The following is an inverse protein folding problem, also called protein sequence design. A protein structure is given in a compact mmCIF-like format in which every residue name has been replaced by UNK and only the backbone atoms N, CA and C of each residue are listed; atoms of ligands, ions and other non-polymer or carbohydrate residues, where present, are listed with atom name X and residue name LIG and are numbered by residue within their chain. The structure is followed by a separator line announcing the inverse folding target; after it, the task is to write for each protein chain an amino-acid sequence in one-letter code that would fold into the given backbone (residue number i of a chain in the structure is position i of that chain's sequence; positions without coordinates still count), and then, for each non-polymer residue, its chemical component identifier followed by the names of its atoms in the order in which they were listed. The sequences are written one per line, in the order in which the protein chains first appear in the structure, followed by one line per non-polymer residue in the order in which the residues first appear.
data_IF_679722704141
#
_entry.id   IF_679722704141
#
_cell.length_a   1.000
_cell.length_b   1.000
_cell.length_c   1.000
_cell.angle_alpha   90.00
_cell.angle_beta   90.00
_cell.angle_gamma   90.00
#
_symmetry.space_group_name_H-M   'P 1'
#
loop_
_entity.id
_entity.type
_entity.pdbx_description
1 polymer ?
#
# COMPACT_ATOMS: atom_id res chain seq x y z
N UNK A 1 22.67 6.27 13.90
CA UNK A 1 21.78 6.10 12.99
C UNK A 1 21.24 5.19 14.02
N UNK A 2 19.94 5.32 14.11
CA UNK A 2 18.95 4.12 15.20
C UNK A 2 18.58 3.12 14.52
N UNK A 3 18.57 2.04 14.02
CA UNK A 3 18.96 0.76 13.60
C UNK A 3 17.71 0.24 14.89
N UNK A 4 16.16 0.32 13.94
CA UNK A 4 15.32 -0.01 14.96
C UNK A 4 14.91 -2.06 13.85
N UNK A 5 16.03 -2.94 14.79
CA UNK A 5 15.45 -4.37 14.06
C UNK A 5 14.22 -4.52 14.70
N UNK A 6 13.47 -4.46 12.97
CA UNK A 6 11.95 -5.00 12.97
C UNK A 6 12.18 -6.51 13.26
N UNK A 7 11.27 -6.74 14.40
CA UNK A 7 11.19 -8.28 14.53
C UNK A 7 11.09 -8.55 13.12
N UNK A 8 9.91 -8.55 12.67
CA UNK A 8 9.92 -9.04 11.30
C UNK A 8 10.93 -9.09 9.66
N UNK A 9 11.92 -8.31 10.39
CA UNK A 9 13.28 -8.37 8.98
C UNK A 9 13.96 -9.25 8.93
N UNK A 10 13.67 -10.35 10.12
CA UNK A 10 14.60 -11.92 9.71
C UNK A 10 13.69 -13.01 8.65
N UNK A 11 12.58 -12.35 8.91
CA UNK A 11 11.34 -13.41 7.94
C UNK A 11 11.36 -13.13 6.55
N UNK A 12 11.85 -11.92 6.09
CA UNK A 12 11.81 -11.55 5.20
C UNK A 12 13.82 -11.38 4.34
N UNK A 13 14.31 -12.15 5.25
CA UNK A 13 15.82 -12.53 4.46
C UNK A 13 16.22 -13.54 3.78
N UNK A 14 17.24 -14.25 3.00
CA UNK A 14 17.41 -15.16 2.41
C UNK A 14 16.69 -15.19 1.50
N UNK A 15 16.10 -16.33 0.87
CA UNK A 15 14.80 -16.77 -0.13
C UNK A 15 13.83 -15.79 -0.48
N UNK A 16 13.81 -15.22 0.57
CA UNK A 16 12.73 -14.09 0.88
C UNK A 16 12.66 -12.69 0.56
N UNK A 17 14.09 -12.35 0.51
CA UNK A 17 15.08 -10.69 0.26
C UNK A 17 15.06 -10.98 -1.07
N UNK A 18 14.49 -11.91 -2.05
CA UNK A 18 13.84 -11.12 -3.24
C UNK A 18 12.21 -10.46 -2.85
N UNK A 19 12.43 -9.19 -3.34
CA UNK A 19 11.12 -8.57 -2.91
C UNK A 19 10.14 -8.65 -3.14
N UNK A 20 9.65 -7.71 -2.78
CA UNK A 20 7.79 -8.21 -3.50
C UNK A 20 7.59 -8.26 -5.15
N UNK A 21 6.81 -9.64 -5.23
CA UNK A 21 6.14 -9.75 -6.75
C UNK A 21 5.38 -8.58 -7.43
N UNK A 22 6.25 -7.93 -8.15
CA UNK A 22 5.60 -6.37 -8.65
C UNK A 22 4.79 -6.83 -9.69
N UNK A 23 4.26 -8.18 -10.38
CA UNK A 23 3.63 -8.90 -10.39
C UNK A 23 1.83 -8.59 -10.07
N UNK A 24 2.39 -9.74 -8.76
CA UNK A 24 1.02 -9.40 -7.72
C UNK A 24 0.95 -8.17 -6.91
N UNK A 25 1.83 -6.92 -6.81
CA UNK A 25 1.49 -5.83 -6.54
C UNK A 25 0.50 -5.30 -7.36
N UNK A 26 1.16 -4.82 -8.42
CA UNK A 26 0.28 -4.60 -9.73
C UNK A 26 -1.28 -4.70 -9.54
N UNK A 27 -1.53 -6.47 -8.95
CA UNK A 27 -3.08 -6.84 -9.40
C UNK A 27 -3.86 -6.49 -8.22
N UNK A 28 -2.61 -6.26 -6.85
CA UNK A 28 -3.63 -5.16 -6.21
C UNK A 28 -3.84 -4.12 -6.54
N UNK A 29 -3.33 -2.96 -7.03
CA UNK A 29 -3.39 -2.13 -7.26
C UNK A 29 -4.75 -1.81 -8.22
N UNK A 30 -4.42 -2.70 -9.72
CA UNK A 30 -5.75 -2.58 -10.42
C UNK A 30 -7.06 -3.25 -9.64
N UNK A 31 -7.12 -3.68 -8.65
CA UNK A 31 -8.33 -4.47 -7.79
C UNK A 31 -8.82 -3.49 -6.82
N UNK A 32 -7.76 -1.82 -6.51
CA UNK A 32 -7.98 -1.52 -4.97
C UNK A 32 -9.44 -0.36 -5.27
N UNK A 33 -9.86 -0.29 -6.45
CA UNK A 33 -11.53 0.14 -6.45
C UNK A 33 -12.57 -0.17 -5.89
N UNK A 34 -12.49 -1.67 -5.83
CA UNK A 34 -13.04 -2.13 -4.94
C UNK A 34 -13.24 -1.63 -3.78
N UNK A 35 -12.32 -1.42 -3.06
CA UNK A 35 -12.53 -1.20 -1.72
C UNK A 35 -13.06 0.44 -1.26
N UNK A 36 -13.71 0.30 -0.53
CA UNK A 36 -14.14 1.59 0.10
C UNK A 36 -13.18 2.54 0.58
N UNK A 37 -12.88 3.28 0.18
CA UNK A 37 -11.60 4.25 0.10
C UNK A 37 -12.61 5.51 1.18
N UNK A 38 -12.46 5.14 2.30
CA UNK A 38 -13.06 6.15 3.45
C UNK A 38 -12.97 7.92 3.40
N UNK A 39 -11.46 7.60 3.27
CA UNK A 39 -10.40 8.92 2.71
C UNK A 39 -11.35 9.63 1.84
N UNK A 40 -10.94 9.26 0.84
CA UNK A 40 -11.79 9.83 -0.59
C UNK A 40 -13.49 10.10 -0.37
N UNK A 41 -14.51 9.18 0.17
CA UNK A 41 -15.11 9.66 0.51
C UNK A 41 -15.90 10.93 1.39
N UNK A 42 -14.91 11.27 2.73
CA UNK A 42 -15.12 12.12 3.43
C UNK A 42 -14.56 13.30 3.32
N UNK A 43 -13.87 13.63 1.89
CA UNK A 43 -13.58 15.16 1.42
C UNK A 43 -14.81 15.73 0.96
N UNK A 44 -15.34 16.62 1.31
CA UNK A 44 -16.67 17.62 0.57
C UNK A 44 -16.09 17.70 -1.37
N UNK A 45 -16.68 17.52 -1.80
CA UNK A 45 -16.69 18.31 -3.21
C UNK A 45 -17.22 19.32 -2.96
N UNK A 46 -16.10 20.47 -2.35
CA UNK A 46 -15.97 22.46 -2.60
C UNK A 46 -15.74 22.35 -3.82
N UNK A 47 -16.83 22.87 -4.81
CA UNK A 47 -16.81 23.57 -6.20
C UNK A 47 -16.90 22.89 -7.54
N UNK A 48 -17.89 22.85 -7.91
CA UNK A 48 -18.39 23.67 -9.35
C UNK A 48 -19.99 24.80 -9.20
N UNK A 49 -20.08 25.99 -8.68
CA UNK A 49 -21.19 26.43 -9.43
C UNK A 49 -20.56 27.81 -10.12
N UNK A 50 -20.74 27.62 -11.40
CA UNK A 50 -20.59 28.57 -12.40
C UNK A 50 -20.53 28.13 -13.40
#
# INVERSE_FOLDING_TARGET
MIITETWWGEIFSGPLSIGLNEQKVKQLEDESFLYFDEFVATIPNEEQNT
#
